data_IF_097564568808
#
_entry.id   IF_097564568808
#
_cell.length_a   1.000
_cell.length_b   1.000
_cell.length_c   1.000
_cell.angle_alpha   90.00
_cell.angle_beta   90.00
_cell.angle_gamma   90.00
#
_symmetry.space_group_name_H-M   'P 1'
#
loop_
_entity.id
_entity.type
_entity.pdbx_description
1 polymer ?
#
# COMPACT_ATOMS: atom_id res chain seq x y z
N UNK A 1 34.10 3.51 -16.93
CA UNK A 1 35.27 2.51 -16.39
C UNK A 1 35.50 1.77 -15.57
N UNK A 2 35.43 2.33 -14.11
CA UNK A 2 35.93 1.22 -12.71
C UNK A 2 34.83 0.49 -12.75
N UNK A 3 33.36 0.54 -13.29
CA UNK A 3 32.25 -0.37 -13.24
C UNK A 3 32.57 -1.77 -13.99
N UNK A 4 33.08 -1.51 -15.28
CA UNK A 4 33.48 -2.58 -16.17
C UNK A 4 34.53 -3.73 -15.35
N UNK A 5 35.71 -2.80 -14.89
CA UNK A 5 36.93 -3.59 -14.13
C UNK A 5 36.66 -4.12 -13.37
N UNK A 6 35.31 -3.90 -12.58
CA UNK A 6 34.29 -4.54 -11.04
C UNK A 6 33.82 -5.42 -11.65
N UNK A 7 33.04 -5.35 -12.78
CA UNK A 7 32.64 -6.74 -13.12
C UNK A 7 32.93 -7.85 -13.99
N UNK A 8 34.16 -7.89 -14.15
CA UNK A 8 35.43 -8.52 -15.31
C UNK A 8 35.73 -9.48 -13.52
N UNK A 9 35.82 -8.97 -12.75
CA UNK A 9 35.96 -9.91 -11.66
C UNK A 9 34.92 -10.52 -10.54
N UNK A 10 33.77 -10.51 -11.46
CA UNK A 10 32.48 -11.37 -10.98
C UNK A 10 32.66 -12.49 -11.47
N UNK A 11 33.67 -13.60 -11.50
CA UNK A 11 33.18 -14.77 -12.53
C UNK A 11 31.83 -15.54 -11.36
N UNK A 12 30.79 -14.90 -12.13
CA UNK A 12 29.36 -15.61 -11.47
C UNK A 12 29.28 -16.92 -12.32
N UNK A 13 29.47 -18.09 -11.98
CA UNK A 13 28.90 -19.12 -12.91
C UNK A 13 27.50 -19.01 -13.38
N UNK A 14 27.35 -18.25 -14.39
CA UNK A 14 25.75 -18.19 -15.36
C UNK A 14 25.23 -19.85 -15.23
N UNK A 15 24.56 -19.87 -14.03
CA UNK A 15 23.20 -20.90 -13.80
C UNK A 15 22.06 -20.26 -14.80
N UNK A 16 21.45 -20.78 -15.49
CA UNK A 16 20.26 -20.03 -16.41
C UNK A 16 19.41 -20.35 -15.61
N UNK A 17 19.09 -21.35 -14.69
CA UNK A 17 17.82 -21.25 -13.67
C UNK A 17 18.20 -21.54 -12.28
N UNK A 18 18.50 -20.62 -11.27
CA UNK A 18 18.34 -21.18 -9.80
C UNK A 18 17.08 -21.40 -9.03
N UNK A 19 16.72 -22.58 -8.98
CA UNK A 19 15.50 -23.31 -8.37
C UNK A 19 15.95 -23.00 -6.90
N UNK A 20 16.24 -23.00 -6.22
CA UNK A 20 16.98 -22.46 -5.27
C UNK A 20 16.47 -20.87 -4.79
N UNK A 21 16.93 -19.86 -5.39
CA UNK A 21 16.47 -19.09 -5.74
C UNK A 21 15.04 -18.66 -6.21
N UNK A 22 14.24 -19.65 -6.70
CA UNK A 22 12.59 -19.13 -7.01
C UNK A 22 12.35 -20.11 -5.91
N UNK A 23 12.58 -20.84 -4.93
CA UNK A 23 11.60 -21.72 -4.33
C UNK A 23 11.87 -20.33 -3.00
N UNK A 24 12.93 -19.79 -2.59
CA UNK A 24 12.66 -18.71 -1.70
C UNK A 24 12.16 -17.44 -1.97
N UNK A 25 12.02 -17.00 -2.95
CA UNK A 25 11.25 -16.28 -3.93
C UNK A 25 9.35 -16.50 -2.99
N UNK A 26 8.74 -17.66 -3.63
CA UNK A 26 7.72 -18.17 -3.57
C UNK A 26 7.57 -18.34 -2.49
N UNK A 27 8.17 -18.55 -1.34
CA UNK A 27 8.05 -19.17 0.62
C UNK A 27 7.15 -17.21 0.66
N UNK A 28 8.17 -15.90 0.20
CA UNK A 28 7.73 -14.78 0.29
C UNK A 28 5.99 -14.89 -0.98
N UNK A 29 6.32 -14.75 -2.26
CA UNK A 29 5.01 -14.47 -2.95
C UNK A 29 3.74 -15.23 -2.63
N UNK A 30 3.95 -16.45 -2.33
CA UNK A 30 2.70 -17.04 -1.86
C UNK A 30 2.10 -16.66 -0.70
N UNK A 31 2.19 -16.40 0.52
CA UNK A 31 1.42 -15.60 1.77
C UNK A 31 1.30 -14.36 1.27
N UNK A 32 1.59 -13.39 0.66
CA UNK A 32 1.52 -12.07 0.50
C UNK A 32 0.18 -12.14 -0.87
N UNK A 33 0.48 -13.62 -1.93
CA UNK A 33 -0.93 -13.80 -2.77
C UNK A 33 -1.90 -13.83 -2.04
N UNK A 34 -2.21 -14.55 -1.12
CA UNK A 34 -2.91 -15.07 -0.11
C UNK A 34 -3.56 -13.86 0.13
N UNK A 35 -2.83 -12.90 0.93
CA UNK A 35 -2.77 -11.85 1.85
C UNK A 35 -3.71 -11.17 0.90
N UNK A 36 -3.12 -10.59 -0.19
CA UNK A 36 -3.98 -9.84 -1.09
C UNK A 36 -5.25 -10.39 -1.77
N UNK A 37 -4.91 -11.68 -1.68
CA UNK A 37 -6.62 -12.44 -2.63
C UNK A 37 -7.64 -12.15 -1.69
N UNK A 38 -7.13 -12.02 -0.22
CA UNK A 38 -8.20 -11.81 1.23
C UNK A 38 -8.89 -10.56 0.85
N UNK A 39 -7.64 -9.19 0.64
CA UNK A 39 -8.57 -8.80 1.19
C UNK A 39 -9.65 -8.27 -0.35
N UNK A 40 -9.00 -8.44 -1.80
CA UNK A 40 -9.73 -8.47 -2.87
C UNK A 40 -11.17 -8.84 -2.62
N UNK A 41 -11.63 -9.92 -2.03
CA UNK A 41 -12.48 -10.86 -1.80
C UNK A 41 -13.39 -10.35 -0.71
N UNK A 42 -13.08 -9.70 0.30
CA UNK A 42 -13.56 -8.56 1.40
C UNK A 42 -14.21 -7.44 0.85
N UNK A 43 -13.36 -7.07 -0.01
CA UNK A 43 -14.02 -5.60 -1.01
C UNK A 43 -15.19 -5.93 -1.74
N UNK A 44 -15.01 -7.51 -2.56
CA UNK A 44 -15.98 -7.98 -3.50
C UNK A 44 -17.62 -8.17 -2.22
N UNK A 45 -17.35 -8.93 -1.48
CA UNK A 45 -18.32 -9.15 -0.16
C UNK A 45 -19.04 -7.39 0.01
N UNK A 46 -18.00 -6.61 0.52
CA UNK A 46 -18.66 -5.20 0.47
C UNK A 46 -19.70 -5.01 -0.45
N UNK A 47 -19.13 -5.14 -1.56
CA UNK A 47 -19.68 -4.01 -2.93
C UNK A 47 -21.31 -5.04 -3.24
N UNK A 48 -20.87 -6.02 -3.05
CA UNK A 48 -22.13 -6.75 -3.38
C UNK A 48 -23.22 -6.86 -2.24
N UNK A 49 -23.15 -6.43 -1.13
CA UNK A 49 -23.67 -5.92 -0.02
C UNK A 49 -24.22 -4.40 -0.35
N UNK A 50 -23.95 -3.66 -0.75
CA UNK A 50 -23.96 -2.46 -1.34
C UNK A 50 -24.60 -2.17 -2.62
N UNK A 51 -24.94 -3.35 -3.25
CA UNK A 51 -25.53 -3.19 -4.58
C UNK A 51 -27.16 -2.89 -4.81
N UNK A 52 -27.71 -3.90 -3.72
CA UNK A 52 -28.65 -3.75 -3.53
C UNK A 52 -29.64 -2.54 -2.95
N UNK A 53 -29.34 -1.80 -2.03
CA UNK A 53 -29.39 -0.38 -1.51
C UNK A 53 -29.48 0.48 -2.82
N UNK A 54 -29.68 0.48 -3.94
CA UNK A 54 -29.88 1.27 -5.37
C UNK A 54 -28.95 2.75 -5.43
N UNK A 55 -28.92 3.18 -6.18
CA UNK A 55 -27.97 3.97 -7.15
C UNK A 55 -27.65 4.97 -6.55
N UNK A 56 -28.66 5.45 -5.06
CA UNK A 56 -27.72 6.79 -4.12
C UNK A 56 -26.92 6.35 -3.54
N UNK A 57 -27.08 4.71 -2.27
CA UNK A 57 -26.03 4.24 -1.92
C UNK A 57 -25.10 4.01 -2.52
N UNK A 58 -25.08 3.73 -3.82
CA UNK A 58 -23.89 3.09 -4.67
C UNK A 58 -22.97 4.48 -4.52
N UNK A 59 -23.57 5.76 -5.16
CA UNK A 59 -23.10 7.22 -5.57
C UNK A 59 -22.12 7.55 -4.08
N UNK A 60 -22.46 7.38 -2.99
CA UNK A 60 -22.39 7.40 -1.58
C UNK A 60 -21.03 6.33 -1.46
N UNK A 61 -20.81 5.46 -1.87
CA UNK A 61 -19.95 4.09 -1.92
C UNK A 61 -18.84 4.20 -2.72
N UNK A 62 -18.94 5.02 -4.10
CA UNK A 62 -18.03 5.39 -4.61
C UNK A 62 -17.18 6.59 -4.66
N UNK A 63 -18.09 7.46 -3.75
CA UNK A 63 -17.67 8.33 -3.51
C UNK A 63 -16.45 8.51 -2.00
N UNK A 64 -17.26 7.78 -1.45
CA UNK A 64 -16.31 7.43 0.06
C UNK A 64 -14.70 6.54 -1.16
N UNK A 65 -15.11 5.41 -1.76
CA UNK A 65 -13.62 4.80 -2.26
C UNK A 65 -12.98 5.47 -2.47
N UNK A 66 -12.96 6.70 -3.68
CA UNK A 66 -12.11 7.77 -4.39
C UNK A 66 -11.52 8.55 -3.06
N UNK A 67 -11.87 8.77 -1.73
CA UNK A 67 -11.18 9.40 -0.21
C UNK A 67 -10.52 8.66 0.12
N UNK A 68 -10.49 7.12 0.14
CA UNK A 68 -10.00 6.18 0.51
C UNK A 68 -8.69 5.90 -0.12
N UNK A 69 -8.85 5.70 -1.26
CA UNK A 69 -7.98 5.54 -2.50
C UNK A 69 -6.66 6.68 -2.47
N UNK A 70 -7.09 8.20 -2.05
CA UNK A 70 -5.94 8.83 -1.99
C UNK A 70 -5.09 9.25 -0.66
N UNK A 71 -5.88 8.66 0.36
CA UNK A 71 -4.88 8.30 1.78
C UNK A 71 -4.15 7.18 1.75
N UNK A 72 -5.00 5.89 1.25
CA UNK A 72 -4.06 4.90 1.26
C UNK A 72 -2.82 4.36 0.32
N UNK A 73 -2.80 5.48 -0.54
CA UNK A 73 -1.94 5.68 -1.90
C UNK A 73 -0.72 6.23 -0.35
N UNK A 74 -0.60 7.03 0.16
CA UNK A 74 0.59 7.65 1.72
C UNK A 74 0.79 6.14 2.23
N UNK A 75 0.18 4.94 2.55
CA UNK A 75 0.35 4.49 3.45
C UNK A 75 1.41 3.14 2.54
N UNK A 76 0.91 2.99 1.45
CA UNK A 76 1.21 2.05 0.29
C UNK A 76 3.01 2.24 -0.48
N UNK A 77 2.94 4.05 -0.15
CA UNK A 77 4.07 4.60 -0.34
C UNK A 77 5.17 4.73 0.59
N UNK A 78 5.04 4.97 2.01
CA UNK A 78 5.87 4.03 2.78
C UNK A 78 5.75 3.01 3.38
N UNK A 79 5.44 1.91 2.64
CA UNK A 79 5.69 0.64 3.10
C UNK A 79 6.61 0.41 1.84
N UNK A 80 6.26 0.78 0.25
CA UNK A 80 7.26 0.65 -0.55
C UNK A 80 8.49 1.61 -0.45
N UNK A 81 8.62 2.14 0.70
CA UNK A 81 9.63 3.02 0.74
C UNK A 81 10.71 2.13 1.49
N UNK A 82 9.94 1.99 2.89
CA UNK A 82 10.69 0.51 4.05
C UNK A 82 11.31 -0.22 3.29
N UNK A 83 10.54 -0.95 2.73
CA UNK A 83 11.28 -2.53 1.94
C UNK A 83 12.58 -2.57 1.23
N UNK A 84 13.07 -1.40 0.24
CA UNK A 84 14.47 -1.32 -0.02
C UNK A 84 14.97 -0.99 0.79
N UNK A 85 14.27 0.09 1.66
CA UNK A 85 15.49 0.42 3.21
C UNK A 85 16.01 -0.62 3.94
N UNK A 86 14.78 -1.48 3.94
CA UNK A 86 15.53 -3.09 5.04
C UNK A 86 16.49 -3.61 4.49
N UNK A 87 16.40 -3.96 2.85
CA UNK A 87 16.93 -4.56 1.93
C UNK A 87 18.72 -3.93 2.13
N UNK A 88 18.98 -2.63 1.83
CA UNK A 88 19.92 -1.67 1.72
C UNK A 88 20.77 -2.27 2.86
N UNK A 89 19.76 -1.79 4.34
CA UNK A 89 20.85 -2.38 5.27
C UNK A 89 20.74 -3.47 6.15
N UNK A 90 20.19 -3.97 5.42
CA UNK A 90 20.45 -5.39 5.74
C UNK A 90 21.62 -6.13 5.11
N UNK A 91 22.14 -5.70 3.60
CA UNK A 91 22.97 -6.22 3.42
C UNK A 91 24.05 -5.35 3.73
N UNK A 92 24.17 -4.46 4.23
CA UNK A 92 25.16 -3.62 5.00
C UNK A 92 25.62 -3.61 5.93
N UNK A 93 24.54 -5.07 6.55
CA UNK A 93 25.08 -5.44 8.39
C UNK A 93 24.73 -4.43 9.13
N UNK A 94 23.90 -3.95 9.23
CA UNK A 94 23.41 -2.27 9.58
C UNK A 94 21.82 -2.81 10.34
N UNK A 95 21.17 -4.34 10.94
CA UNK A 95 20.26 -4.41 11.94
C UNK A 95 19.63 -3.75 12.55
N UNK A 96 20.17 -2.72 13.03
CA UNK A 96 20.05 -1.77 14.06
C UNK A 96 19.42 -0.21 13.85
N UNK A 97 19.36 -0.12 12.45
CA UNK A 97 19.06 0.85 11.49
C UNK A 97 18.10 0.31 11.06
N UNK A 98 17.98 -0.81 11.21
CA UNK A 98 16.49 -1.18 10.16
C UNK A 98 15.51 -0.66 11.34
N UNK A 99 15.52 -0.98 12.87
CA UNK A 99 14.62 -1.39 13.87
C UNK A 99 14.15 0.69 14.08
N UNK A 100 15.29 1.33 13.89
CA UNK A 100 14.92 2.68 13.60
C UNK A 100 14.06 3.48 12.86
N UNK A 101 13.99 2.84 11.65
CA UNK A 101 13.54 3.08 10.03
C UNK A 101 12.30 2.86 9.83
N UNK A 102 11.88 1.65 10.89
CA UNK A 102 10.56 1.28 11.26
C UNK A 102 9.90 1.97 12.28
N UNK A 103 10.57 2.16 12.85
CA UNK A 103 9.83 2.72 14.18
C UNK A 103 9.45 4.32 13.58
N UNK A 104 10.18 5.21 12.78
CA UNK A 104 9.87 6.16 11.72
C UNK A 104 8.79 5.96 10.85
N UNK A 105 8.70 4.83 10.42
CA UNK A 105 8.26 4.62 9.27
C UNK A 105 6.34 4.53 10.02
N UNK A 106 6.14 3.65 11.28
CA UNK A 106 5.12 4.04 12.01
C UNK A 106 4.25 5.30 12.65
N UNK A 107 5.66 6.06 12.98
CA UNK A 107 5.36 7.15 13.77
C UNK A 107 4.80 7.90 12.43
N UNK A 108 5.17 8.16 10.96
CA UNK A 108 4.62 8.73 9.94
C UNK A 108 3.61 7.76 9.36
N UNK A 109 3.02 7.05 10.04
CA UNK A 109 1.45 6.27 9.48
C UNK A 109 1.38 6.96 10.00
N UNK A 110 0.91 7.09 12.00
CA UNK A 110 0.46 6.89 12.67
C UNK A 110 0.01 8.95 12.38
N UNK A 111 0.96 9.57 12.06
CA UNK A 111 0.82 10.89 11.76
C UNK A 111 0.19 11.29 10.84
N UNK A 112 0.00 10.56 9.23
CA UNK A 112 -0.92 10.84 8.34
C UNK A 112 -1.92 9.79 8.78
N UNK A 113 -2.23 9.03 9.28
CA UNK A 113 -3.54 8.40 10.04
C UNK A 113 -4.65 9.63 10.52
N UNK A 114 -3.75 10.06 11.77
CA UNK A 114 -4.24 11.48 12.49
C UNK A 114 -4.51 12.50 11.43
N UNK A 115 -3.73 13.15 10.52
CA UNK A 115 -3.85 14.00 9.60
C UNK A 115 -5.16 13.40 8.99
N UNK A 116 -5.30 12.42 7.98
CA UNK A 116 -6.39 11.99 7.33
C UNK A 116 -7.68 12.07 8.30
N UNK A 117 -8.05 11.59 9.24
CA UNK A 117 -8.78 11.50 10.36
C UNK A 117 -9.46 13.23 9.95
N UNK A 118 -8.65 13.99 10.85
CA UNK A 118 -9.21 15.74 10.67
C UNK A 118 -9.24 16.07 9.65
N UNK A 119 -8.73 15.99 8.75
CA UNK A 119 -9.26 16.06 7.07
C UNK A 119 -10.82 15.69 6.45
N UNK A 120 -10.83 14.60 6.82
CA UNK A 120 -11.73 14.49 6.41
C UNK A 120 -12.98 14.17 7.37
N UNK A 121 -12.81 14.73 8.46
CA UNK A 121 -13.86 14.76 9.49
C UNK A 121 -14.13 16.43 9.23
N UNK A 122 -13.13 17.64 9.21
CA UNK A 122 -13.12 18.68 9.04
C UNK A 122 -13.90 19.30 7.47
N UNK A 123 -13.37 18.06 6.12
CA UNK A 123 -14.42 18.43 4.71
C UNK A 123 -15.24 17.38 4.57
N UNK A 124 -15.83 17.01 5.95
CA UNK A 124 -16.91 15.74 5.14
C UNK A 124 -18.30 16.33 4.44
N UNK A 125 -18.61 17.91 4.97
CA UNK A 125 -19.27 18.20 3.82
C UNK A 125 -19.03 19.10 2.71
N UNK A 126 -17.68 19.19 2.23
CA UNK A 126 -17.52 19.31 1.09
C UNK A 126 -16.92 18.32 -0.09
N UNK A 127 -16.56 17.17 0.89
CA UNK A 127 -16.68 15.96 -0.28
C UNK A 127 -17.76 15.47 -0.40
N UNK A 128 -18.98 15.18 0.62
CA UNK A 128 -20.28 14.85 -0.24
C UNK A 128 -20.84 16.11 -0.73
N UNK A 129 -20.47 17.12 -0.92
CA UNK A 129 -20.80 18.41 -2.00
C UNK A 129 -19.98 17.95 -3.61
N UNK A 130 -18.65 17.28 -3.24
CA UNK A 130 -18.02 17.03 -4.64
C UNK A 130 -18.57 16.03 -5.33
N UNK A 131 -18.97 14.81 -4.47
CA UNK A 131 -18.96 13.72 -5.11
C UNK A 131 -20.30 13.75 -5.65
N UNK A 132 -21.23 14.11 -4.93
CA UNK A 132 -22.71 14.07 -4.51
C UNK A 132 -23.43 14.99 -5.20
N UNK A 133 -22.87 16.21 -5.38
CA UNK A 133 -23.71 17.24 -6.21
C UNK A 133 -24.73 17.68 -4.45
N UNK A 134 -25.01 19.15 -5.52
CA UNK A 134 -25.74 20.03 -4.11
C UNK A 134 -26.80 19.08 -2.97
N UNK A 135 -27.65 18.79 -4.40
CA UNK A 135 -28.84 17.80 -3.88
C UNK A 135 -29.27 16.56 -3.00
N UNK A 136 -27.28 15.75 -3.12
CA UNK A 136 -27.22 14.85 -1.81
C UNK A 136 -27.19 15.24 -0.62
N UNK A 137 -27.04 16.43 -0.35
CA UNK A 137 -26.25 17.33 1.26
C UNK A 137 -27.96 17.14 1.85
N UNK A 138 -29.30 16.79 1.26
CA UNK A 138 -30.39 17.03 2.25
C UNK A 138 -31.06 15.40 2.75
N UNK A 139 -29.96 14.66 2.61
CA UNK A 139 -30.27 13.11 3.08
C UNK A 139 -28.96 12.43 3.36
N UNK A 140 -27.99 12.98 3.80
CA UNK A 140 -26.55 12.69 4.44
C UNK A 140 -27.06 13.17 6.16
#
# INVERSE_FOLDING_TARGET
LIFLHRMRRYESPFQRFDWQGLQSMLQIAVPSILQQSTVSIGMLIVQAVVNPFGTQALAGYSATMRVENVFSLIFVSIGNAVSPFVSQNLGAGKPQRIKKGYHAALVLDLCFAAIAFVVIEALHTQISSLFLGKDGTALA
#
